data_IF_510761497132
#
_entry.id   IF_510761497132
#
_cell.length_a   1.000
_cell.length_b   1.000
_cell.length_c   1.000
_cell.angle_alpha   90.00
_cell.angle_beta   90.00
_cell.angle_gamma   90.00
#
_symmetry.space_group_name_H-M   'P 1'
#
loop_
_entity.id
_entity.type
_entity.pdbx_description
1 polymer ?
#
# COMPACT_ATOMS: atom_id res chain seq x y z
N UNK A 1 -30.26 -10.63 73.74
CA UNK A 1 -30.18 -9.31 73.20
C UNK A 1 -29.00 -8.74 73.88
N UNK A 2 -27.88 -8.32 72.69
CA UNK A 2 -26.81 -7.52 73.72
C UNK A 2 -25.59 -7.69 74.55
N UNK A 3 -24.48 -7.51 74.89
CA UNK A 3 -23.20 -6.91 73.66
C UNK A 3 -22.40 -7.38 74.24
N UNK A 4 -21.35 -7.46 73.85
CA UNK A 4 -19.30 -7.08 73.64
C UNK A 4 -19.23 -6.17 75.58
N UNK A 5 -17.92 -7.07 75.45
CA UNK A 5 -16.48 -6.72 75.33
C UNK A 5 -15.23 -7.25 76.22
N UNK A 6 -14.01 -7.37 75.58
CA UNK A 6 -13.26 -7.48 75.67
C UNK A 6 -11.90 -8.19 75.11
N UNK A 7 -10.90 -7.18 75.57
CA UNK A 7 -9.55 -6.84 74.34
C UNK A 7 -8.53 -8.12 74.21
N UNK A 8 -7.71 -7.61 73.46
CA UNK A 8 -6.21 -7.98 73.00
C UNK A 8 -5.72 -9.63 73.14
N UNK A 9 -4.76 -10.10 72.79
CA UNK A 9 -3.66 -9.82 72.83
C UNK A 9 -2.52 -10.57 71.00
N UNK A 10 -1.71 -10.30 70.82
CA UNK A 10 -0.47 -10.56 70.11
C UNK A 10 0.03 -11.85 70.41
N UNK A 11 0.31 -12.97 69.45
CA UNK A 11 1.15 -13.79 69.12
C UNK A 11 2.04 -14.56 68.14
N UNK A 12 2.91 -14.44 68.02
CA UNK A 12 3.86 -15.05 66.74
C UNK A 12 3.35 -16.78 67.25
N UNK A 13 3.61 -17.26 66.25
CA UNK A 13 4.42 -19.12 66.62
C UNK A 13 3.87 -19.97 65.46
N UNK A 14 4.70 -19.46 64.37
CA UNK A 14 5.40 -20.90 64.15
C UNK A 14 4.27 -22.55 63.46
N UNK A 15 4.46 -22.49 62.20
CA UNK A 15 3.99 -24.41 62.11
C UNK A 15 4.60 -23.93 60.41
N UNK A 16 6.01 -25.17 60.03
CA UNK A 16 6.10 -24.94 59.02
C UNK A 16 5.68 -25.92 58.03
N UNK A 17 5.70 -26.10 56.72
CA UNK A 17 5.28 -26.78 55.97
C UNK A 17 6.18 -26.83 54.35
N UNK A 18 7.32 -27.60 54.73
CA UNK A 18 7.81 -27.87 53.40
C UNK A 18 7.46 -28.54 52.57
N UNK A 19 7.20 -27.77 51.33
CA UNK A 19 6.91 -28.87 49.70
C UNK A 19 5.76 -28.18 49.07
N UNK A 20 6.96 -27.47 48.16
CA UNK A 20 6.34 -27.51 46.85
C UNK A 20 6.97 -26.66 45.70
N UNK A 21 7.34 -26.94 44.57
CA UNK A 21 8.42 -25.77 43.44
C UNK A 21 7.80 -25.14 42.97
N UNK A 22 8.38 -23.80 43.43
CA UNK A 22 8.05 -22.26 42.27
C UNK A 22 7.80 -22.80 41.06
N UNK A 23 6.56 -22.66 40.29
CA UNK A 23 6.49 -22.42 38.88
C UNK A 23 7.49 -21.44 37.90
N UNK A 24 8.03 -22.53 37.34
CA UNK A 24 9.58 -21.89 36.11
C UNK A 24 8.52 -20.77 35.31
N UNK A 25 9.81 -19.70 35.14
CA UNK A 25 9.08 -18.79 34.43
C UNK A 25 8.86 -19.44 32.74
N UNK A 26 8.09 -18.73 32.66
CA UNK A 26 6.49 -19.34 31.54
C UNK A 26 7.50 -18.88 30.38
N UNK A 27 8.05 -20.13 29.16
CA UNK A 27 8.83 -18.93 28.13
C UNK A 27 8.03 -18.16 27.31
N UNK A 28 8.63 -17.20 27.35
CA UNK A 28 8.30 -16.59 25.95
C UNK A 28 7.51 -16.94 25.03
N UNK A 29 6.24 -16.77 25.06
CA UNK A 29 5.42 -17.17 24.17
C UNK A 29 5.72 -16.50 22.43
N UNK A 30 6.70 -16.99 21.75
CA UNK A 30 6.76 -16.90 20.48
C UNK A 30 5.66 -16.34 19.58
N UNK A 31 5.29 -15.12 19.62
CA UNK A 31 4.28 -14.67 18.70
C UNK A 31 4.81 -14.80 16.97
N UNK A 32 4.00 -15.82 16.90
CA UNK A 32 3.93 -16.85 15.38
C UNK A 32 3.38 -15.03 14.47
N UNK A 33 5.11 -14.49 14.06
CA UNK A 33 5.00 -13.42 13.11
C UNK A 33 4.31 -14.53 11.89
N UNK A 34 3.33 -14.20 11.14
CA UNK A 34 2.79 -14.62 9.95
C UNK A 34 3.37 -14.25 8.85
N UNK A 35 5.03 -14.49 8.71
CA UNK A 35 5.50 -14.55 7.66
C UNK A 35 5.40 -15.43 6.00
N UNK A 36 5.36 -14.54 5.18
CA UNK A 36 5.22 -15.55 4.03
C UNK A 36 6.52 -16.23 3.36
N UNK A 37 7.44 -16.58 4.28
CA UNK A 37 8.75 -17.15 4.42
C UNK A 37 8.57 -18.13 3.31
N UNK A 38 7.42 -19.44 3.57
CA UNK A 38 7.25 -20.88 3.02
C UNK A 38 6.34 -20.66 1.19
N UNK A 39 5.48 -19.18 1.25
CA UNK A 39 4.75 -19.05 0.12
C UNK A 39 5.12 -18.50 -0.85
N UNK A 40 6.21 -17.59 -0.67
CA UNK A 40 7.25 -16.78 -1.85
C UNK A 40 8.55 -16.90 -1.77
N UNK A 41 9.24 -17.20 -2.87
CA UNK A 41 10.41 -17.36 -2.76
C UNK A 41 11.53 -16.22 -2.67
N UNK A 42 12.15 -15.74 -1.26
CA UNK A 42 12.69 -14.59 -0.97
C UNK A 42 14.10 -14.42 -1.31
N UNK A 43 14.77 -15.61 -1.82
CA UNK A 43 16.06 -15.46 -2.74
C UNK A 43 16.24 -14.38 -3.14
N UNK A 44 16.78 -13.06 -2.96
CA UNK A 44 17.72 -11.87 -3.64
C UNK A 44 18.16 -13.06 -5.17
N UNK A 45 17.86 -12.66 -6.07
CA UNK A 45 18.37 -12.81 -7.73
C UNK A 45 20.23 -12.85 -7.77
N UNK A 46 20.54 -13.21 -8.48
CA UNK A 46 21.68 -13.14 -8.29
C UNK A 46 21.99 -11.62 -9.66
N UNK A 47 22.58 -10.70 -9.14
CA UNK A 47 23.00 -9.76 -10.10
C UNK A 47 23.62 -10.16 -11.84
N UNK A 48 23.07 -9.51 -12.66
CA UNK A 48 23.45 -10.11 -13.79
C UNK A 48 25.04 -9.49 -14.36
N UNK A 49 26.13 -10.19 -15.04
CA UNK A 49 27.07 -9.43 -15.37
C UNK A 49 27.08 -8.18 -16.00
N UNK A 50 28.08 -7.02 -16.05
CA UNK A 50 27.49 -5.70 -16.34
C UNK A 50 27.90 -6.28 -18.21
N UNK A 51 28.16 -6.40 -18.73
CA UNK A 51 28.21 -6.98 -19.97
C UNK A 51 26.89 -7.78 -20.68
N UNK A 52 26.50 -8.74 -20.13
CA UNK A 52 25.22 -9.11 -19.96
C UNK A 52 24.51 -8.06 -19.91
N UNK A 53 23.88 -7.75 -18.62
CA UNK A 53 23.52 -6.78 -18.48
C UNK A 53 22.84 -5.46 -19.54
N UNK A 54 23.66 -4.95 -20.22
CA UNK A 54 24.33 -4.15 -20.87
C UNK A 54 23.50 -4.68 -22.57
N UNK A 55 24.15 -5.84 -22.45
CA UNK A 55 23.60 -6.71 -24.43
C UNK A 55 21.92 -7.14 -23.95
N UNK A 56 21.18 -7.44 -22.77
CA UNK A 56 19.90 -7.64 -22.01
C UNK A 56 19.01 -6.44 -22.39
N UNK A 57 19.48 -5.29 -21.86
CA UNK A 57 19.33 -3.97 -22.21
C UNK A 57 18.71 -3.24 -23.71
N UNK A 58 19.97 -3.48 -24.15
CA UNK A 58 19.98 -3.22 -25.92
C UNK A 58 19.12 -3.90 -26.45
N UNK A 59 18.92 -5.31 -26.34
CA UNK A 59 17.69 -6.42 -26.96
C UNK A 59 16.52 -5.46 -26.54
N UNK A 60 16.57 -5.81 -25.38
CA UNK A 60 14.86 -5.05 -24.31
C UNK A 60 14.31 -4.09 -25.57
N UNK A 61 15.34 -3.01 -25.46
CA UNK A 61 15.01 -1.47 -26.00
C UNK A 61 14.39 -1.98 -27.58
N UNK A 62 15.39 -3.02 -28.47
CA UNK A 62 15.64 -3.09 -29.95
C UNK A 62 13.67 -3.41 -29.92
N UNK A 63 13.00 -4.48 -28.83
CA UNK A 63 11.90 -4.80 -28.64
C UNK A 63 11.04 -3.84 -28.82
N UNK A 64 10.74 -3.13 -27.92
CA UNK A 64 10.27 -2.28 -27.23
C UNK A 64 9.84 -0.92 -28.31
N UNK A 65 10.88 -0.65 -29.73
CA UNK A 65 11.33 0.37 -30.36
C UNK A 65 10.76 -0.26 -31.67
N UNK A 66 10.49 -1.29 -31.85
CA UNK A 66 10.30 -2.05 -33.19
C UNK A 66 8.98 -1.95 -32.61
N UNK A 67 8.02 -2.61 -31.75
CA UNK A 67 6.83 -2.50 -31.55
C UNK A 67 5.75 -1.68 -31.17
N UNK A 68 6.94 -0.41 -30.53
CA UNK A 68 6.92 0.71 -30.00
C UNK A 68 5.54 1.62 -30.88
N UNK A 69 6.00 1.71 -32.40
CA UNK A 69 5.38 2.28 -33.79
C UNK A 69 4.11 1.82 -34.47
N UNK A 70 3.46 0.38 -33.67
CA UNK A 70 2.51 -0.54 -33.93
C UNK A 70 1.25 -0.02 -33.29
N UNK A 71 0.89 1.14 -33.79
CA UNK A 71 -0.23 2.25 -33.16
C UNK A 71 -1.40 1.22 -32.38
N UNK A 72 -1.44 1.34 -31.29
CA UNK A 72 -2.63 1.58 -30.41
C UNK A 72 -3.80 1.51 -30.77
N UNK A 73 -4.76 0.99 -31.00
CA UNK A 73 -6.23 1.61 -31.08
C UNK A 73 -6.81 2.49 -30.27
N UNK A 74 -7.14 3.59 -30.80
CA UNK A 74 -8.14 4.80 -29.65
C UNK A 74 -8.68 4.35 -28.74
N UNK A 75 -8.20 4.78 -27.48
CA UNK A 75 -9.15 4.24 -26.51
C UNK A 75 -8.43 2.74 -25.76
N UNK A 76 -6.98 2.27 -26.21
CA UNK A 76 -6.01 1.31 -25.43
C UNK A 76 -5.04 1.89 -24.78
N UNK A 77 -4.28 1.77 -24.23
CA UNK A 77 -3.16 1.87 -23.37
C UNK A 77 -1.83 1.70 -24.21
N UNK A 78 -0.63 2.13 -24.08
CA UNK A 78 0.37 1.15 -25.12
C UNK A 78 1.03 0.43 -24.25
N UNK A 79 1.34 -1.02 -24.40
CA UNK A 79 1.57 -2.47 -24.13
C UNK A 79 3.55 -2.03 -24.27
N UNK A 80 3.86 -1.52 -25.21
CA UNK A 80 5.22 -1.12 -25.47
C UNK A 80 5.84 -0.28 -24.49
N UNK A 81 4.96 0.85 -23.70
CA UNK A 81 5.40 1.57 -22.96
C UNK A 81 4.71 1.19 -21.73
N UNK A 82 4.21 0.25 -21.38
CA UNK A 82 3.77 0.05 -20.03
C UNK A 82 5.13 -0.98 -19.78
N UNK A 83 5.21 -1.85 -20.59
CA UNK A 83 6.59 -2.66 -20.08
C UNK A 83 7.54 -1.70 -20.15
N UNK A 84 7.82 -1.29 -21.02
CA UNK A 84 9.34 0.10 -21.16
C UNK A 84 9.43 0.78 -19.45
N UNK A 85 8.16 1.35 -19.27
CA UNK A 85 8.67 2.30 -17.85
C UNK A 85 8.10 1.42 -16.79
N UNK A 86 7.93 0.14 -16.70
CA UNK A 86 8.17 -0.65 -15.65
C UNK A 86 9.43 -1.09 -15.18
N UNK A 87 10.15 -1.11 -16.31
CA UNK A 87 11.69 -1.48 -16.44
C UNK A 87 12.51 -0.13 -16.08
N UNK A 88 11.86 1.03 -16.77
CA UNK A 88 12.96 2.20 -16.34
C UNK A 88 12.47 3.03 -15.26
N UNK A 89 11.72 2.55 -14.45
CA UNK A 89 11.12 3.32 -12.97
C UNK A 89 11.35 2.03 -11.77
N UNK A 90 12.10 0.90 -11.99
CA UNK A 90 12.49 0.26 -11.51
C UNK A 90 13.92 0.62 -10.59
N UNK A 91 13.69 -0.09 -9.07
CA UNK A 91 14.40 1.05 -8.44
C UNK A 91 16.26 0.54 -8.29
N UNK A 92 16.32 -0.04 -8.30
CA UNK A 92 18.11 -0.97 -8.12
C UNK A 92 18.09 -1.79 -9.81
N UNK A 93 19.36 -1.50 -9.64
CA UNK A 93 19.84 -2.44 -10.53
C UNK A 93 19.76 -3.50 -11.10
N UNK A 94 19.59 -4.21 -9.11
CA UNK A 94 19.32 -5.53 -8.95
C UNK A 94 17.52 -5.64 -9.56
N UNK A 95 16.54 -5.05 -9.35
CA UNK A 95 15.42 -5.19 -9.43
C UNK A 95 15.13 -4.80 -11.46
N UNK A 96 15.80 -4.19 -11.74
CA UNK A 96 15.92 -4.06 -13.38
C UNK A 96 16.71 -5.64 -13.87
N UNK A 97 17.54 -6.11 -13.28
CA UNK A 97 18.31 -7.10 -13.73
C UNK A 97 16.75 -8.06 -13.37
N UNK A 98 16.48 -8.07 -12.40
CA UNK A 98 15.21 -9.44 -12.44
C UNK A 98 14.21 -8.94 -13.36
N UNK A 99 13.69 -8.08 -13.35
CA UNK A 99 12.80 -7.57 -14.51
C UNK A 99 13.39 -7.76 -15.92
N UNK A 100 14.21 -7.73 -16.04
CA UNK A 100 14.98 -8.05 -17.86
C UNK A 100 14.70 -9.84 -18.02
N UNK A 101 15.22 -10.47 -16.56
CA UNK A 101 15.33 -12.29 -16.63
C UNK A 101 13.35 -12.26 -17.02
N UNK A 102 12.70 -11.87 -15.72
CA UNK A 102 11.39 -11.98 -16.35
C UNK A 102 10.93 -11.75 -17.55
N UNK A 103 10.96 -11.07 -18.02
CA UNK A 103 11.16 -10.18 -19.76
C UNK A 103 11.40 -11.17 -20.79
N UNK A 104 12.90 -11.71 -20.47
CA UNK A 104 13.57 -12.61 -21.18
C UNK A 104 12.70 -13.86 -21.47
N UNK A 105 12.66 -14.24 -19.74
CA UNK A 105 11.50 -15.69 -20.02
C UNK A 105 10.67 -16.46 -20.69
N UNK A 106 10.04 -14.85 -20.60
CA UNK A 106 8.15 -14.63 -20.73
C UNK A 106 8.03 -14.65 -22.41
N UNK A 107 9.06 -14.00 -22.82
CA UNK A 107 9.81 -13.39 -24.89
C UNK A 107 9.93 -14.68 -25.07
N UNK A 108 10.11 -16.21 -24.15
CA UNK A 108 10.87 -17.52 -24.61
C UNK A 108 12.87 -17.47 -25.67
N UNK A 109 13.16 -16.01 -25.17
CA UNK A 109 14.62 -15.38 -25.87
C UNK A 109 15.54 -16.18 -24.48
N UNK A 110 16.87 -16.20 -25.23
CA UNK A 110 17.96 -16.71 -23.86
C UNK A 110 18.03 -15.03 -24.00
N UNK A 111 18.55 -14.73 -22.61
CA UNK A 111 18.83 -13.55 -22.39
C UNK A 111 20.24 -13.53 -22.50
N UNK A 112 21.24 -14.58 -22.18
CA UNK A 112 22.84 -14.59 -22.78
C UNK A 112 22.90 -14.30 -24.14
N UNK A 113 22.13 -14.68 -25.11
CA UNK A 113 21.97 -14.69 -26.65
C UNK A 113 22.57 -14.00 -27.00
N UNK A 114 23.88 -13.93 -28.31
CA UNK A 114 24.73 -12.62 -28.77
C UNK A 114 24.18 -12.72 -30.04
N UNK A 115 23.21 -13.21 -30.62
CA UNK A 115 22.18 -13.58 -31.65
C UNK A 115 21.38 -12.24 -32.34
N UNK A 116 21.00 -12.29 -33.58
CA UNK A 116 19.95 -11.14 -33.94
C UNK A 116 18.81 -11.72 -33.31
N UNK A 117 17.40 -10.70 -32.86
CA UNK A 117 16.12 -11.08 -32.67
C UNK A 117 15.72 -11.09 -33.96
N UNK A 118 14.65 -12.19 -34.14
CA UNK A 118 13.62 -12.47 -35.00
C UNK A 118 12.37 -11.58 -35.02
N UNK A 119 11.78 -10.56 -35.25
CA UNK A 119 10.62 -9.45 -34.98
C UNK A 119 9.57 -10.37 -35.77
N UNK A 120 9.20 -11.74 -35.19
CA UNK A 120 7.93 -12.20 -35.68
C UNK A 120 6.59 -12.12 -35.11
N UNK A 121 5.56 -12.32 -35.80
CA UNK A 121 3.77 -12.23 -34.88
C UNK A 121 3.82 -12.98 -33.74
N UNK A 122 4.72 -13.50 -33.32
CA UNK A 122 5.15 -14.22 -32.44
C UNK A 122 5.60 -13.91 -30.92
N UNK A 123 6.80 -13.01 -31.16
CA UNK A 123 7.45 -12.10 -30.27
C UNK A 123 6.29 -10.92 -30.01
N UNK A 124 5.69 -10.34 -30.79
CA UNK A 124 4.60 -9.53 -30.34
C UNK A 124 3.49 -9.80 -29.46
N UNK A 125 3.23 -11.13 -29.86
CA UNK A 125 1.86 -11.89 -29.01
C UNK A 125 2.52 -11.97 -27.58
N UNK A 126 3.95 -12.38 -27.41
CA UNK A 126 3.99 -12.81 -26.46
C UNK A 126 4.93 -11.25 -25.38
N UNK A 127 5.17 -9.87 -26.52
CA UNK A 127 4.99 -8.85 -25.38
C UNK A 127 3.61 -8.46 -25.00
N UNK A 128 2.42 -8.81 -26.26
CA UNK A 128 1.35 -8.00 -25.88
C UNK A 128 0.63 -8.63 -24.61
N UNK A 129 0.96 -9.95 -24.38
CA UNK A 129 0.67 -10.87 -23.25
C UNK A 129 1.42 -10.51 -22.39
N UNK A 130 2.88 -10.76 -21.83
CA UNK A 130 3.34 -9.91 -21.01
C UNK A 130 2.89 -8.84 -20.45
N UNK A 131 2.50 -7.70 -21.11
CA UNK A 131 1.76 -6.07 -20.92
C UNK A 131 0.74 -6.84 -19.83
N UNK A 132 0.03 -6.96 -20.53
CA UNK A 132 -1.77 -7.58 -20.30
C UNK A 132 -1.49 -8.22 -18.58
N UNK A 133 -0.56 -9.38 -18.87
CA UNK A 133 -0.27 -9.71 -17.48
C UNK A 133 0.15 -8.56 -16.05
N UNK A 134 0.36 -7.76 -16.78
CA UNK A 134 1.35 -6.83 -15.70
C UNK A 134 0.29 -5.71 -15.22
N UNK A 135 -0.44 -5.30 -16.89
CA UNK A 135 -1.66 -4.76 -15.87
C UNK A 135 -2.81 -5.58 -15.40
N UNK A 136 -2.55 -6.64 -15.52
CA UNK A 136 -4.39 -7.33 -14.92
C UNK A 136 -4.06 -8.28 -13.62
N UNK A 137 -2.74 -8.48 -13.46
CA UNK A 137 -2.23 -8.82 -11.64
C UNK A 137 -1.73 -7.87 -10.61
N UNK A 138 -1.24 -6.25 -11.49
CA UNK A 138 -0.87 -5.83 -10.51
C UNK A 138 -1.59 -4.66 -10.95
N UNK A 139 -1.03 -3.49 -11.90
CA UNK A 139 -1.35 -2.18 -12.16
C UNK A 139 -3.25 -1.99 -11.79
N UNK A 140 -4.22 -2.83 -12.71
CA UNK A 140 -5.21 -2.58 -12.46
C UNK A 140 -5.99 -2.86 -10.89
N UNK A 141 -5.21 -4.19 -10.48
CA UNK A 141 -5.79 -4.30 -8.75
C UNK A 141 -5.33 -3.60 -7.80
N UNK A 142 -4.26 -2.92 -8.10
CA UNK A 142 -3.76 -2.07 -7.25
C UNK A 142 -4.14 -0.66 -7.13
N UNK A 143 -4.62 -0.08 -8.74
CA UNK A 143 -5.36 1.26 -8.87
C UNK A 143 -6.62 0.97 -8.17
N UNK A 144 -7.66 -0.39 -7.97
CA UNK A 144 -8.82 -0.08 -8.10
C UNK A 144 -8.97 -0.37 -6.43
N UNK A 145 -8.03 -1.11 -5.92
CA UNK A 145 -7.85 -1.13 -4.52
C UNK A 145 -7.48 0.05 -3.69
N UNK A 146 -6.37 0.30 -4.33
CA UNK A 146 -5.74 1.74 -3.18
C UNK A 146 -6.98 3.50 -2.86
N UNK A 147 -8.18 3.18 -3.70
CA UNK A 147 -9.19 4.25 -3.03
C UNK A 147 -9.79 3.83 -1.81
N UNK A 148 -9.78 2.24 -1.58
CA UNK A 148 -10.66 1.35 -0.65
C UNK A 148 -10.22 1.15 0.81
N UNK A 149 -9.31 1.88 0.99
CA UNK A 149 -8.49 1.41 2.00
C UNK A 149 -9.71 2.12 3.07
N UNK A 150 -9.86 0.36 3.95
CA UNK A 150 -10.76 0.00 5.02
C UNK A 150 -10.69 1.34 6.02
N UNK A 151 -11.77 2.51 6.71
CA UNK A 151 -11.41 2.68 7.56
C UNK A 151 -12.36 2.28 8.37
N UNK A 152 -11.58 2.15 9.73
CA UNK A 152 -11.87 1.75 10.87
C UNK A 152 -13.41 2.10 11.09
N UNK A 153 -14.45 1.16 11.49
CA UNK A 153 -15.40 1.36 12.04
C UNK A 153 -15.28 1.66 13.96
N UNK A 154 -15.81 2.70 15.13
CA UNK A 154 -15.88 3.47 16.20
C UNK A 154 -14.89 1.59 16.96
N UNK A 155 -14.34 1.87 17.90
CA UNK A 155 -14.16 0.41 18.40
C UNK A 155 -15.33 -0.39 19.19
N UNK A 156 -16.07 0.15 19.65
CA UNK A 156 -17.30 -0.69 20.06
C UNK A 156 -17.90 -1.48 19.21
N UNK A 157 -18.13 -0.76 17.85
CA UNK A 157 -18.52 -2.06 16.88
C UNK A 157 -17.67 -3.07 16.60
N UNK A 158 -16.50 -3.22 16.48
CA UNK A 158 -15.67 -3.94 16.51
C UNK A 158 -15.56 -5.33 17.34
N UNK A 159 -15.99 -4.20 18.72
CA UNK A 159 -16.04 -5.18 20.20
C UNK A 159 -17.60 -5.98 19.84
N UNK A 160 -18.36 -5.64 18.99
CA UNK A 160 -19.28 -6.09 19.02
C UNK A 160 -19.01 -7.54 18.19
N UNK A 161 -18.80 -7.41 16.79
CA UNK A 161 -18.36 -8.13 15.97
C UNK A 161 -17.61 -9.14 16.22
N UNK A 162 -16.70 -9.00 17.26
CA UNK A 162 -15.60 -10.17 18.17
C UNK A 162 -16.87 -10.83 19.21
N UNK A 163 -17.83 -10.41 19.44
CA UNK A 163 -18.60 -11.25 20.54
C UNK A 163 -19.87 -11.93 19.49
N UNK A 164 -19.68 -12.15 18.13
CA UNK A 164 -20.33 -12.70 17.23
C UNK A 164 -19.72 -13.83 16.71
N UNK A 165 -18.34 -13.74 16.96
CA UNK A 165 -17.41 -14.94 16.47
C UNK A 165 -17.30 -15.06 14.60
N UNK A 166 -16.50 -13.76 13.96
CA UNK A 166 -16.07 -13.38 12.47
C UNK A 166 -14.64 -13.91 12.31
N UNK A 167 -15.00 -15.07 11.74
CA UNK A 167 -13.03 -15.49 11.15
C UNK A 167 -12.01 -14.51 10.62
N UNK A 168 -11.06 -14.61 11.60
CA UNK A 168 -9.97 -13.76 11.83
C UNK A 168 -8.90 -13.74 10.27
N UNK A 169 -9.25 -12.69 9.49
CA UNK A 169 -7.72 -12.53 8.72
C UNK A 169 -6.54 -11.58 9.65
N UNK A 170 -5.73 -12.01 9.34
CA UNK A 170 -4.72 -11.55 10.58
C UNK A 170 -4.10 -9.77 9.58
N UNK A 171 -4.49 -9.35 8.92
CA UNK A 171 -4.03 -8.56 8.15
C UNK A 171 -5.63 -7.59 8.13
N UNK A 172 -5.35 -6.38 8.50
CA UNK A 172 -6.51 -5.33 8.07
C UNK A 172 -7.82 -5.66 8.80
N UNK A 173 -7.42 -6.32 10.66
CA UNK A 173 -8.36 -6.16 11.22
C UNK A 173 -9.08 -5.06 11.82
N UNK A 174 -10.28 -4.86 12.07
CA UNK A 174 -10.81 -3.15 12.73
C UNK A 174 -10.07 -3.17 13.94
N UNK A 175 -9.46 -3.67 15.03
CA UNK A 175 -8.35 -3.05 15.50
C UNK A 175 -7.43 -2.39 14.91
N UNK A 176 -6.51 -3.12 14.39
CA UNK A 176 -5.05 -3.44 13.67
C UNK A 176 -5.30 -1.43 12.83
N UNK A 177 -6.98 -1.67 12.04
CA UNK A 177 -6.68 -0.43 11.27
C UNK A 177 -6.65 1.33 12.40
N UNK A 178 -7.62 0.80 13.22
CA UNK A 178 -7.88 1.60 14.32
C UNK A 178 -6.74 1.98 14.97
N UNK A 179 -5.68 1.15 15.56
CA UNK A 179 -4.56 1.35 15.86
C UNK A 179 -3.46 2.61 14.86
N UNK A 180 -3.59 1.95 13.47
CA UNK A 180 -2.87 2.67 12.43
C UNK A 180 -2.85 3.62 12.44
N UNK A 181 -4.45 4.18 12.28
CA UNK A 181 -5.23 5.38 12.43
C UNK A 181 -5.07 6.34 13.32
N UNK A 182 -5.10 5.77 14.51
CA UNK A 182 -4.89 6.78 15.63
C UNK A 182 -2.82 6.54 15.85
N UNK A 183 -2.08 6.09 15.55
CA UNK A 183 -0.32 6.24 15.47
C UNK A 183 -0.08 6.96 14.53
N UNK A 184 -1.00 7.32 12.87
CA UNK A 184 -0.17 7.66 11.98
C UNK A 184 -1.03 9.56 12.17
N UNK A 185 -2.12 9.94 13.06
CA UNK A 185 -3.17 10.84 13.28
C UNK A 185 -1.65 11.35 14.28
N UNK A 186 -1.59 10.66 15.26
CA UNK A 186 -0.17 11.52 16.29
C UNK A 186 1.16 11.67 15.74
N UNK A 187 1.77 10.60 14.67
CA UNK A 187 2.97 11.10 13.73
C UNK A 187 2.38 12.06 13.59
N UNK A 188 1.98 12.86 12.34
CA UNK A 188 1.21 13.46 11.69
C UNK A 188 0.79 14.82 12.02
N UNK A 189 1.05 15.05 13.07
CA UNK A 189 0.40 15.95 14.54
C UNK A 189 -0.94 16.17 13.51
N UNK A 190 -1.66 15.21 14.30
CA UNK A 190 -3.27 15.58 13.34
C UNK A 190 -3.70 16.31 12.22
N UNK A 191 -2.36 16.23 10.96
CA UNK A 191 -2.82 16.90 9.90
C UNK A 191 -2.69 16.30 8.85
N UNK A 192 -3.26 17.09 7.73
CA UNK A 192 -2.78 16.25 6.20
C UNK A 192 -1.58 16.61 6.03
N UNK A 193 -0.80 15.59 5.76
CA UNK A 193 0.80 15.73 5.26
C UNK A 193 0.53 16.87 4.31
N UNK A 194 -0.49 16.66 3.39
CA UNK A 194 0.07 17.65 2.13
C UNK A 194 -0.40 19.15 2.17
N UNK A 195 -1.80 19.11 2.79
CA UNK A 195 -2.81 20.34 2.90
C UNK A 195 -2.14 21.33 4.04
N UNK A 196 -1.58 20.33 4.90
CA UNK A 196 -1.65 20.61 6.22
C UNK A 196 -2.76 20.92 7.34
N UNK A 197 -3.81 20.83 6.91
CA UNK A 197 -5.40 21.29 6.92
C UNK A 197 -5.30 20.35 8.52
N UNK A 198 -5.65 20.78 9.78
CA UNK A 198 -5.60 19.84 10.65
C UNK A 198 -7.25 19.40 10.79
N UNK A 199 -7.19 18.13 11.74
CA UNK A 199 -8.11 17.51 11.77
C UNK A 199 -9.44 18.12 12.57
N UNK A 200 -10.56 17.94 12.16
CA UNK A 200 -11.91 18.68 12.42
C UNK A 200 -12.36 17.66 13.57
N UNK A 201 -12.26 16.61 13.81
CA UNK A 201 -12.94 15.79 14.83
C UNK A 201 -11.80 16.12 15.63
N UNK A 202 -10.20 15.96 15.93
CA UNK A 202 -9.41 16.39 17.12
C UNK A 202 -9.55 17.92 17.42
N UNK A 203 -10.40 18.95 16.70
CA UNK A 203 -10.59 20.22 16.78
C UNK A 203 -11.43 20.31 17.53
N UNK A 204 -12.78 19.23 17.58
CA UNK A 204 -13.89 19.40 18.24
C UNK A 204 -13.92 18.86 19.64
N UNK A 205 -13.00 17.70 19.72
CA UNK A 205 -12.23 17.10 20.64
C UNK A 205 -11.91 17.95 22.10
N UNK A 206 -10.56 19.20 21.23
CA UNK A 206 -9.97 20.08 22.19
C UNK A 206 -10.18 20.82 22.50
N UNK A 207 -11.24 21.40 21.67
CA UNK A 207 -12.08 22.52 22.01
C UNK A 207 -13.19 22.25 22.99
N UNK A 208 -13.35 21.00 23.22
CA UNK A 208 -14.56 20.67 24.51
C UNK A 208 -13.86 20.25 25.76
N UNK A 209 -12.66 19.98 25.71
CA UNK A 209 -12.20 19.67 26.55
C UNK A 209 -10.94 21.26 27.28
N UNK A 210 -10.71 22.02 26.22
CA UNK A 210 -10.11 23.57 26.99
C UNK A 210 -10.56 24.43 26.35
N UNK A 211 -11.84 24.66 26.11
CA UNK A 211 -12.53 25.67 25.43
C UNK A 211 -11.67 26.70 24.60
N UNK A 212 -11.50 27.77 25.00
CA UNK A 212 -10.56 28.78 23.89
C UNK A 212 -9.23 29.00 24.39
N UNK A 213 -8.31 27.87 24.94
CA UNK A 213 -7.29 28.02 25.56
C UNK A 213 -6.81 26.45 24.57
N UNK A 214 -7.43 25.30 23.88
CA UNK A 214 -7.26 24.79 22.90
C UNK A 214 -6.00 24.81 21.64
N UNK A 215 -5.08 23.69 22.33
CA UNK A 215 -3.77 24.29 21.22
C UNK A 215 -3.67 22.75 20.31
N UNK A 216 -3.42 23.20 19.27
CA UNK A 216 -2.31 22.12 18.29
C UNK A 216 -1.07 21.26 18.85
N UNK A 217 -1.43 20.14 18.28
CA UNK A 217 0.29 19.69 18.61
C UNK A 217 1.45 20.41 18.76
N UNK A 218 1.49 21.08 18.41
CA UNK A 218 2.75 22.21 18.16
C UNK A 218 2.71 23.32 18.73
N UNK A 219 1.81 23.69 19.72
CA UNK A 219 1.17 24.56 21.20
C UNK A 219 0.38 26.24 20.28
N UNK A 220 0.36 25.65 19.14
CA UNK A 220 -0.87 27.14 18.15
C UNK A 220 -2.20 26.63 18.84
N UNK A 221 -3.35 27.93 18.39
CA UNK A 221 -4.27 27.86 18.74
C UNK A 221 -5.36 26.90 17.56
N UNK A 222 -6.20 26.10 18.18
CA UNK A 222 -6.60 25.41 17.39
C UNK A 222 -7.84 26.28 16.24
N UNK A 223 -7.94 27.37 17.09
CA UNK A 223 -9.44 28.30 16.43
C UNK A 223 -8.52 28.90 15.38
N UNK A 224 -9.59 29.16 14.15
CA UNK A 224 -9.32 30.22 12.59
C UNK A 224 -8.04 29.12 11.60
N UNK A 225 -7.79 27.90 12.50
CA UNK A 225 -6.96 27.07 11.41
C UNK A 225 -7.92 26.67 10.78
N UNK A 226 -7.30 26.07 9.15
CA UNK A 226 -8.02 25.35 7.95
C UNK A 226 -8.14 24.00 8.59
N UNK A 227 -9.21 23.36 8.41
CA UNK A 227 -9.30 22.18 9.06
C UNK A 227 -9.89 21.06 7.65
N UNK A 228 -10.12 20.31 7.69
CA UNK A 228 -10.68 19.01 7.62
C UNK A 228 -11.21 17.69 8.50
N UNK A 229 -12.06 16.59 7.64
CA UNK A 229 -12.00 15.37 8.35
C UNK A 229 -10.59 15.10 7.92
N UNK A 230 -9.79 13.93 8.23
CA UNK A 230 -8.20 12.84 7.81
C UNK A 230 -8.60 11.71 7.88
N UNK A 231 -8.34 11.54 7.14
CA UNK A 231 -8.31 10.02 6.69
C UNK A 231 -6.61 9.33 6.72
N UNK A 232 -6.63 7.79 6.80
CA UNK A 232 -5.11 7.43 7.11
C UNK A 232 -4.91 6.49 5.62
N UNK A 233 -4.04 6.63 4.60
CA UNK A 233 -4.38 5.95 3.46
C UNK A 233 -2.71 5.28 3.54
N UNK A 234 -2.84 3.82 2.99
CA UNK A 234 -1.74 2.83 2.99
C UNK A 234 -0.91 3.73 1.62
N UNK A 235 0.37 3.77 1.57
CA UNK A 235 1.22 3.92 0.99
C UNK A 235 0.97 2.63 -0.61
N UNK A 236 1.54 1.88 -0.07
CA UNK A 236 1.05 0.41 -0.85
C UNK A 236 0.16 -0.42 -0.06
N UNK A 237 -1.27 -0.61 -0.97
CA UNK A 237 -2.30 -1.09 -0.84
C UNK A 237 -2.59 -2.11 0.29
N UNK A 238 -3.73 -2.07 1.29
CA UNK A 238 -3.62 -3.64 1.79
C UNK A 238 -4.07 -4.48 1.29
N UNK A 239 -4.91 -4.73 0.71
CA UNK A 239 -4.78 -5.72 -0.39
C UNK A 239 -4.50 -6.74 -0.92
N UNK A 240 -2.88 -5.78 -1.18
CA UNK A 240 -2.17 -6.72 -1.65
C UNK A 240 -1.43 -8.37 -0.34
N UNK A 241 -1.63 -7.60 0.03
CA UNK A 241 -1.31 -9.33 1.47
C UNK A 241 -2.82 -9.84 2.24
N UNK A 242 -3.26 -9.33 1.48
CA UNK A 242 -5.22 -10.04 2.85
C UNK A 242 -5.23 -11.19 1.93
N UNK A 243 -5.20 -12.16 2.92
CA UNK A 243 -5.17 -13.69 3.14
C UNK A 243 -6.98 -14.01 2.61
N UNK A 244 -7.55 -15.06 1.99
CA UNK A 244 -8.71 -15.43 2.08
C UNK A 244 -9.46 -16.13 3.25
N UNK A 245 -10.23 -16.91 3.68
CA UNK A 245 -11.20 -17.42 4.11
C UNK A 245 -10.11 -18.52 5.20
N UNK A 246 -9.74 -18.99 4.14
CA UNK A 246 -8.25 -20.16 4.45
C UNK A 246 -6.79 -19.43 5.06
N UNK A 247 -6.88 -18.03 5.13
CA UNK A 247 -5.49 -17.59 5.54
C UNK A 247 -4.52 -17.85 4.39
N UNK A 248 -4.73 -18.04 3.40
CA UNK A 248 -3.75 -18.11 2.36
C UNK A 248 -3.93 -16.89 1.31
N UNK A 249 -2.73 -16.33 0.50
CA UNK A 249 -2.49 -15.82 -0.77
C UNK A 249 -3.24 -15.77 -1.43
N UNK A 250 -4.28 -15.43 -2.22
CA UNK A 250 -4.43 -15.84 -3.71
C UNK A 250 -3.62 -15.80 -4.53
N UNK A 251 -3.39 -16.38 -6.05
CA UNK A 251 -2.60 -16.43 -7.12
C UNK A 251 -2.14 -15.02 -7.89
N UNK A 252 -3.42 -14.56 -7.60
CA UNK A 252 -3.13 -12.98 -8.74
C UNK A 252 -2.40 -12.48 -7.56
N UNK A 253 -2.75 -11.94 -6.04
CA UNK A 253 -1.84 -11.56 -5.02
C UNK A 253 0.01 -12.01 -5.02
N UNK A 254 0.33 -13.03 -5.09
CA UNK A 254 1.53 -13.67 -5.18
C UNK A 254 1.69 -12.99 -6.41
N UNK A 255 1.22 -13.15 -7.53
CA UNK A 255 1.96 -12.46 -9.11
C UNK A 255 2.15 -11.09 -8.80
N UNK A 256 1.03 -10.19 -8.13
CA UNK A 256 1.26 -8.80 -7.55
C UNK A 256 2.73 -8.54 -6.74
N UNK A 257 2.85 -9.40 -5.94
CA UNK A 257 3.62 -9.40 -5.26
C UNK A 257 5.17 -9.54 -5.80
N UNK A 258 5.54 -10.87 -6.64
CA UNK A 258 6.69 -11.13 -7.58
C UNK A 258 6.79 -9.93 -8.36
N UNK A 259 5.88 -9.15 -9.15
CA UNK A 259 5.60 -8.12 -9.81
C UNK A 259 6.28 -6.97 -8.93
N UNK A 260 5.79 -6.47 -7.80
CA UNK A 260 6.53 -5.81 -7.13
C UNK A 260 7.83 -6.00 -6.43
N UNK A 261 8.19 -7.18 -6.30
CA UNK A 261 9.56 -7.41 -6.40
C UNK A 261 10.75 -7.18 -7.83
N UNK A 262 10.07 -6.76 -8.61
CA UNK A 262 10.81 -6.52 -10.39
C UNK A 262 11.04 -4.90 -9.98
N UNK A 263 10.08 -4.44 -9.41
CA UNK A 263 10.52 -2.99 -9.05
C UNK A 263 11.50 -2.38 -7.67
N UNK A 264 11.34 -3.35 -7.06
CA UNK A 264 12.27 -2.85 -5.87
C UNK A 264 12.52 -4.53 -5.24
N UNK A 265 13.34 -4.60 -5.12
CA UNK A 265 13.81 -6.22 -4.84
C UNK A 265 13.66 -6.30 -3.10
N UNK A 266 13.03 -7.52 -2.58
CA UNK A 266 12.71 -7.28 -1.38
C UNK A 266 11.37 -6.36 -0.56
N UNK A 267 10.88 -5.85 -1.41
CA UNK A 267 9.91 -5.06 -0.53
C UNK A 267 8.75 -5.60 -0.13
N UNK A 268 8.08 -6.79 -0.53
CA UNK A 268 7.11 -7.63 -0.40
C UNK A 268 7.51 -8.17 1.07
N UNK A 269 8.65 -8.44 1.41
CA UNK A 269 8.82 -8.97 2.33
C UNK A 269 8.78 -7.70 3.66
N UNK A 270 9.05 -6.16 2.94
CA UNK A 270 8.73 -5.03 4.26
C UNK A 270 7.64 -5.04 4.50
N UNK A 271 6.45 -5.66 3.30
CA UNK A 271 4.92 -5.30 3.57
C UNK A 271 4.00 -6.71 3.92
N UNK A 272 5.26 -7.44 4.52
CA UNK A 272 4.49 -9.21 4.17
C UNK A 272 3.94 -8.87 5.38
N UNK A 273 2.74 -10.03 5.55
CA UNK A 273 1.58 -10.34 6.62
C UNK A 273 0.95 -8.87 7.57
N UNK A 274 1.57 -8.91 8.63
CA UNK A 274 1.03 -7.95 9.50
C UNK A 274 1.80 -6.71 9.44
N UNK A 275 2.97 -6.55 9.04
CA UNK A 275 3.85 -5.43 8.39
C UNK A 275 3.42 -4.19 7.38
N UNK A 276 1.51 -4.61 6.42
CA UNK A 276 1.42 -4.08 5.64
C UNK A 276 0.83 -3.20 6.35
N UNK A 277 0.25 -2.85 7.93
CA UNK A 277 -0.41 -2.15 8.43
C UNK A 277 0.41 -1.46 9.48
N UNK A 278 1.49 -1.48 9.30
CA UNK A 278 2.62 -0.66 10.22
C UNK A 278 2.31 1.16 9.59
N UNK A 279 2.54 2.30 10.65
CA UNK A 279 2.83 3.25 9.86
C UNK A 279 3.70 3.53 8.77
N UNK A 280 4.83 2.62 8.74
CA UNK A 280 5.69 3.45 7.89
C UNK A 280 5.29 2.80 6.21
N UNK A 281 4.28 2.36 6.36
CA UNK A 281 3.16 1.92 4.87
C UNK A 281 1.95 3.14 5.07
N UNK A 282 1.94 3.96 5.81
CA UNK A 282 0.59 4.84 5.75
C UNK A 282 1.07 6.26 6.33
N UNK A 283 -0.33 7.36 5.25
CA UNK A 283 0.16 8.48 6.24
C UNK A 283 -1.06 9.34 6.04
N UNK A 284 -1.74 10.78 6.49
CA UNK A 284 -2.70 10.91 6.94
C UNK A 284 -3.13 12.29 5.57
N UNK A 285 -4.60 11.95 5.27
CA UNK A 285 -4.29 12.56 4.01
C UNK A 285 -6.22 13.19 4.38
N UNK A 286 -6.05 14.33 3.60
CA UNK A 286 -8.20 14.85 3.76
C UNK A 286 -8.29 13.87 2.42
N UNK A 287 -10.09 13.76 2.72
CA UNK A 287 -10.67 12.87 2.14
C UNK A 287 -10.13 13.00 0.56
N UNK A 288 -10.42 14.57 0.06
CA UNK A 288 -10.10 14.48 -1.48
C UNK A 288 -8.77 14.13 -1.90
N UNK A 289 -7.64 14.40 -1.14
CA UNK A 289 -5.97 14.39 -1.33
C UNK A 289 -5.82 12.63 -1.30
N UNK A 290 -6.16 11.63 -0.47
CA UNK A 290 -6.46 10.50 -0.72
C UNK A 290 -7.18 10.06 -2.02
N UNK A 291 -8.03 10.48 -1.93
CA UNK A 291 -8.83 9.58 -3.50
C UNK A 291 -8.16 10.05 -4.57
N UNK A 292 -7.16 11.39 -4.79
CA UNK A 292 -6.29 11.64 -5.81
C UNK A 292 -4.76 10.77 -5.82
N UNK A 293 -4.69 10.48 -4.47
CA UNK A 293 -3.08 9.81 -4.20
C UNK A 293 -3.62 8.50 -4.62
N UNK A 294 -4.93 7.89 -3.94
CA UNK A 294 -4.84 6.32 -4.32
C UNK A 294 -5.19 6.28 -6.02
N UNK A 295 -5.81 7.10 -6.54
CA UNK A 295 -5.82 7.13 -8.20
C UNK A 295 -4.73 7.34 -8.95
N UNK A 296 -3.49 7.74 -8.00
CA UNK A 296 -2.23 7.73 -8.46
C UNK A 296 -2.04 9.09 -9.18
N UNK A 297 -2.63 10.19 -8.72
CA UNK A 297 -2.43 11.29 -9.50
C UNK A 297 -1.71 12.32 -8.72
N UNK A 298 -1.55 12.16 -7.64
CA UNK A 298 -0.70 12.70 -6.55
C UNK A 298 0.98 12.21 -6.32
N UNK A 299 1.90 12.29 -6.52
CA UNK A 299 2.65 11.95 -5.90
C UNK A 299 3.97 12.52 -5.11
N UNK A 300 4.73 11.71 -4.72
CA UNK A 300 6.07 12.01 -4.00
C UNK A 300 7.36 12.39 -4.58
N UNK A 301 8.07 13.47 -5.29
CA UNK A 301 9.31 13.51 -5.43
C UNK A 301 10.17 13.88 -4.28
N UNK A 302 11.20 12.94 -3.70
CA UNK A 302 11.70 13.07 -2.10
C UNK A 302 12.96 14.55 -3.11
N UNK A 303 13.48 15.35 -2.38
CA UNK A 303 14.36 16.59 -2.39
C UNK A 303 15.42 16.05 -2.27
N UNK A 304 16.80 16.33 -2.62
CA UNK A 304 17.83 15.80 -2.62
C UNK A 304 18.65 16.93 -1.50
N UNK A 305 19.38 15.59 -0.65
CA UNK A 305 19.90 15.78 0.52
C UNK A 305 19.12 16.04 1.79
N UNK A 306 17.48 16.12 1.75
CA UNK A 306 16.64 16.44 2.69
C UNK A 306 16.09 15.16 3.16
N UNK A 307 16.72 14.82 3.93
CA UNK A 307 15.43 13.81 4.67
C UNK A 307 13.81 13.63 5.12
N UNK A 308 13.56 12.53 4.53
CA UNK A 308 11.49 12.94 4.50
C UNK A 308 11.64 14.00 3.97
N UNK A 309 11.82 14.30 3.24
CA UNK A 309 11.52 15.76 2.65
C UNK A 309 10.69 15.17 1.13
N UNK A 310 9.83 16.12 0.86
CA UNK A 310 9.30 15.18 -0.50
C UNK A 310 8.75 17.40 -1.08
N UNK A 311 9.16 17.24 -2.86
CA UNK A 311 8.43 17.84 -3.47
C UNK A 311 7.27 17.41 -4.04
N UNK A 312 5.90 17.11 -3.11
CA UNK A 312 4.37 16.82 -3.76
C UNK A 312 4.40 17.37 -4.79
N UNK A 313 3.61 17.06 -6.04
CA UNK A 313 3.01 17.43 -7.48
C UNK A 313 1.93 16.52 -7.98
N UNK A 314 1.40 16.43 -8.79
CA UNK A 314 0.29 15.86 -9.16
C UNK A 314 0.06 15.55 -11.21
N UNK A 315 -0.86 14.77 -11.38
CA UNK A 315 -0.58 14.86 -12.99
C UNK A 315 -2.61 15.57 -13.35
N UNK A 316 -2.56 15.96 -12.66
CA UNK A 316 -4.08 16.82 -12.34
C UNK A 316 -3.89 18.29 -13.14
N UNK A 317 -4.86 18.44 -13.80
CA UNK A 317 -4.32 20.04 -14.61
C UNK A 317 -4.74 21.28 -13.78
N UNK A 318 -3.80 21.98 -14.35
CA UNK A 318 -3.70 23.17 -14.02
C UNK A 318 -4.53 23.60 -12.72
N UNK A 319 -5.63 24.20 -12.99
CA UNK A 319 -6.71 24.75 -12.25
C UNK A 319 -7.19 24.58 -10.88
N UNK A 320 -6.75 22.92 -11.28
CA UNK A 320 -7.07 21.67 -9.94
C UNK A 320 -5.68 21.80 -9.33
N UNK A 321 -5.11 21.56 -9.77
CA UNK A 321 -3.84 21.35 -9.09
C UNK A 321 -3.70 22.84 -8.35
N UNK A 322 -3.78 23.98 -8.52
CA UNK A 322 -4.15 25.16 -8.36
C UNK A 322 -4.90 25.71 -6.76
N UNK A 323 -6.01 24.94 -7.02
CA UNK A 323 -6.59 24.58 -6.09
C UNK A 323 -6.17 23.78 -5.02
N UNK A 324 -5.60 22.64 -4.69
CA UNK A 324 -4.86 21.80 -3.94
C UNK A 324 -3.99 22.54 -3.66
N UNK A 325 -3.30 23.69 -4.03
CA UNK A 325 -1.90 24.27 -3.86
C UNK A 325 -0.62 23.49 -4.08
N UNK A 326 -0.92 22.62 -5.39
CA UNK A 326 0.27 21.92 -5.86
C UNK A 326 1.00 22.23 -7.05
N UNK A 327 2.38 22.76 -6.76
CA UNK A 327 3.44 21.49 -6.45
C UNK A 327 3.73 22.25 -5.14
N UNK A 328 3.62 21.30 -4.13
CA UNK A 328 4.33 21.96 -2.68
C UNK A 328 5.33 20.99 -2.19
N UNK A 329 6.17 21.70 -1.49
CA UNK A 329 7.23 21.14 -0.67
C UNK A 329 6.74 20.89 0.80
N UNK A 330 7.30 19.68 1.48
CA UNK A 330 6.74 19.04 2.70
C UNK A 330 7.93 18.60 3.61
N UNK A 331 8.42 18.43 4.23
CA UNK A 331 9.24 17.80 5.18
C UNK A 331 8.15 16.64 5.79
N UNK A 332 7.86 15.76 5.95
CA UNK A 332 7.23 14.82 6.38
C UNK A 332 7.13 14.99 8.23
N UNK A 333 6.48 14.42 9.06
CA UNK A 333 6.44 14.76 10.59
C UNK A 333 6.98 13.54 10.68
N UNK A 334 8.31 13.41 11.83
CA UNK A 334 8.94 11.88 12.24
C UNK A 334 9.07 12.31 14.00
N UNK A 335 8.49 11.22 14.44
CA UNK A 335 8.66 11.82 16.09
C UNK A 335 9.77 11.57 16.70
N UNK A 336 10.68 12.51 17.54
CA UNK A 336 11.85 12.31 17.79
C UNK A 336 12.50 10.86 18.32
N UNK A 337 11.13 10.10 19.40
CA UNK A 337 11.53 8.87 19.67
C UNK A 337 11.21 7.66 19.38
N UNK A 338 11.02 8.17 18.14
CA UNK A 338 11.24 7.06 16.75
C UNK A 338 10.27 5.46 17.64
N UNK A 339 9.01 5.90 18.11
CA UNK A 339 8.15 4.82 18.78
C UNK A 339 6.70 4.55 17.40
N UNK A 340 6.92 5.40 17.20
CA UNK A 340 5.98 5.46 15.58
C UNK A 340 6.51 5.75 14.36
N UNK A 341 6.91 4.88 13.36
CA UNK A 341 7.64 4.69 12.44
C UNK A 341 7.33 5.74 11.42
N UNK A 342 8.37 6.27 11.18
CA UNK A 342 8.02 7.22 9.54
C UNK A 342 7.31 6.91 8.09
N UNK A 343 6.99 7.55 7.36
CA UNK A 343 6.29 7.22 6.01
C UNK A 343 8.18 6.86 5.25
N UNK A 344 7.48 5.50 5.15
CA UNK A 344 8.64 4.70 4.40
C UNK A 344 9.11 5.44 2.64
N UNK A 345 10.50 6.11 2.87
CA UNK A 345 11.11 6.52 1.60
C UNK A 345 10.79 5.36 0.40
N UNK A 346 11.21 4.47 0.90
CA UNK A 346 11.33 3.54 -0.15
C UNK A 346 10.12 2.94 -0.72
N UNK A 347 8.63 3.11 -0.32
CA UNK A 347 7.14 2.81 -0.18
C UNK A 347 6.90 4.42 -1.26
N UNK A 348 7.10 5.26 -1.21
CA UNK A 348 6.73 6.27 -1.25
C UNK A 348 6.90 6.37 -2.99
N UNK A 349 8.49 6.62 -2.94
CA UNK A 349 9.23 6.16 -4.47
C UNK A 349 7.99 4.92 -5.01
N UNK A 350 8.63 3.89 -4.81
CA UNK A 350 7.26 2.92 -5.32
C UNK A 350 6.17 3.54 -6.19
N UNK A 351 5.42 4.13 -4.93
CA UNK A 351 3.46 4.98 -5.49
C UNK A 351 4.29 5.69 -6.77
N UNK A 352 5.37 6.58 -6.43
CA UNK A 352 5.60 7.54 -7.64
C UNK A 352 6.04 6.76 -8.60
N UNK A 353 6.56 5.42 -8.80
CA UNK A 353 7.08 5.00 -9.68
C UNK A 353 5.86 4.41 -10.33
N UNK A 354 4.72 3.89 -9.87
CA UNK A 354 3.41 3.56 -10.47
C UNK A 354 2.53 4.78 -10.93
N UNK A 355 2.46 6.03 -9.97
CA UNK A 355 1.82 6.43 -10.70
C UNK A 355 2.63 7.43 -12.26
N UNK A 356 4.15 7.34 -11.91
CA UNK A 356 4.59 7.44 -13.55
C UNK A 356 3.87 6.71 -14.81
N UNK A 357 4.44 5.74 -14.82
CA UNK A 357 3.94 4.21 -15.39
C UNK A 357 2.42 4.34 -15.89
N UNK A 358 1.73 4.73 -15.11
CA UNK A 358 0.23 4.96 -15.14
C UNK A 358 -0.02 5.92 -16.29
N UNK A 359 0.84 7.02 -16.15
CA UNK A 359 0.64 8.40 -17.11
C UNK A 359 1.26 8.03 -18.15
N UNK A 360 2.36 7.57 -18.32
CA UNK A 360 2.91 7.79 -19.26
C UNK A 360 2.70 6.28 -20.15
N UNK A 361 2.08 5.28 -19.71
CA UNK A 361 1.72 4.21 -20.60
C UNK A 361 0.47 4.39 -21.18
N UNK A 362 -0.27 5.56 -20.91
CA UNK A 362 -2.17 5.25 -20.73
C UNK A 362 -2.73 4.64 -20.06
N UNK A 363 -2.26 3.57 -19.46
CA UNK A 363 -2.96 2.64 -18.75
C UNK A 363 -3.25 2.79 -17.75
N UNK A 364 -3.54 4.20 -16.93
CA UNK A 364 -4.23 4.92 -16.02
C UNK A 364 -5.39 5.25 -16.16
N UNK A 365 -5.25 5.74 -17.22
CA UNK A 365 -6.70 6.18 -18.02
C UNK A 365 -7.61 4.92 -18.51
N UNK A 366 -7.01 4.01 -19.52
CA UNK A 366 -7.54 3.02 -19.58
C UNK A 366 -8.29 2.53 -18.25
N UNK A 367 -7.76 2.03 -17.27
CA UNK A 367 -8.39 1.30 -15.99
C UNK A 367 -9.30 2.32 -15.39
N UNK A 368 -9.13 3.54 -15.56
CA UNK A 368 -9.94 4.42 -15.31
C UNK A 368 -11.71 4.47 -15.84
N UNK A 369 -11.57 4.02 -16.96
CA UNK A 369 -12.60 3.41 -17.76
C UNK A 369 -13.22 2.55 -17.86
N UNK A 370 -12.54 1.36 -17.21
CA UNK A 370 -12.85 -0.03 -16.90
C UNK A 370 -13.50 0.01 -15.80
N UNK A 371 -13.03 0.89 -15.02
CA UNK A 371 -14.05 0.84 -13.62
C UNK A 371 -14.82 1.35 -13.65
N UNK A 372 -14.81 2.72 -14.02
CA UNK A 372 -15.90 3.78 -14.68
C UNK A 372 -17.24 3.22 -15.14
N UNK A 373 -17.44 2.44 -16.11
CA UNK A 373 -18.13 1.39 -16.86
C UNK A 373 -18.72 0.48 -16.33
N UNK A 374 -17.75 -0.22 -15.71
CA UNK A 374 -18.62 -1.20 -14.33
C UNK A 374 -19.50 -0.40 -13.62
N UNK A 375 -19.17 0.63 -12.88
CA UNK A 375 -19.61 1.63 -11.91
C UNK A 375 -20.98 2.10 -12.41
N UNK A 376 -20.79 2.99 -13.46
CA UNK A 376 -22.11 3.91 -14.04
C UNK A 376 -23.16 2.89 -15.23
N UNK A 377 -22.86 2.32 -15.87
CA UNK A 377 -23.60 1.27 -16.92
C UNK A 377 -23.43 0.27 -16.56
N UNK A 378 -23.13 -0.65 -15.84
CA UNK A 378 -23.38 -2.10 -15.53
C UNK A 378 -22.45 -3.08 -16.61
N UNK A 379 -23.45 -3.94 -17.37
CA UNK A 379 -23.07 -5.11 -18.10
C UNK A 379 -23.31 -4.38 -19.38
N UNK A 380 -22.36 -3.56 -20.67
CA UNK A 380 -23.29 -2.95 -21.81
C UNK A 380 -23.35 -4.65 -22.69
N UNK A 381 -24.59 -4.08 -22.90
CA UNK A 381 -24.84 -5.50 -24.18
C UNK A 381 -24.24 -5.85 -25.29
N UNK A 382 -24.06 -4.96 -25.41
CA UNK A 382 -22.91 -4.56 -26.94
C UNK A 382 -21.36 -5.23 -26.62
N UNK A 383 -20.69 -5.64 -25.47
CA UNK A 383 -19.97 -6.51 -25.28
C UNK A 383 -18.69 -5.45 -25.30
N UNK A 384 -18.97 -4.27 -25.08
CA UNK A 384 -18.20 -3.46 -24.83
C UNK A 384 -17.12 -3.13 -23.57
N UNK A 385 -17.77 -3.83 -22.55
CA UNK A 385 -17.49 -3.58 -20.81
C UNK A 385 -16.52 -5.04 -20.70
N UNK A 386 -15.14 -4.70 -20.09
CA UNK A 386 -14.08 -5.99 -19.92
C UNK A 386 -14.60 -6.81 -18.66
N UNK A 387 -15.67 -7.25 -18.89
CA UNK A 387 -16.14 -7.98 -17.57
C UNK A 387 -15.13 -9.17 -17.06
N UNK A 388 -14.32 -9.54 -18.06
CA UNK A 388 -13.59 -10.52 -17.25
C UNK A 388 -13.03 -10.16 -16.26
N UNK A 389 -12.10 -8.65 -16.94
CA UNK A 389 -11.46 -7.95 -15.73
C UNK A 389 -11.28 -7.96 -14.21
N UNK A 390 -13.10 -7.73 -14.16
CA UNK A 390 -13.99 -7.22 -13.52
C UNK A 390 -14.26 -8.51 -12.51
N UNK A 391 -14.78 -9.45 -12.47
CA UNK A 391 -14.94 -10.65 -12.50
C UNK A 391 -13.60 -10.96 -11.45
N UNK A 392 -12.38 -11.36 -12.55
CA UNK A 392 -10.76 -11.28 -11.99
C UNK A 392 -11.05 -10.66 -10.74
N UNK A 393 -11.02 -9.33 -10.58
CA UNK A 393 -10.96 -8.58 -9.81
C UNK A 393 -11.34 -9.03 -8.25
N UNK A 394 -12.87 -9.05 -8.39
CA UNK A 394 -13.99 -9.23 -7.44
C UNK A 394 -13.21 -10.93 -6.85
N UNK A 395 -13.13 -12.04 -8.00
CA UNK A 395 -12.80 -13.16 -7.53
C UNK A 395 -11.41 -13.19 -6.86
N UNK A 396 -10.26 -12.46 -7.18
CA UNK A 396 -9.13 -12.52 -6.31
C UNK A 396 -9.14 -11.38 -4.79
N UNK A 397 -10.39 -11.20 -4.81
CA UNK A 397 -10.34 -10.05 -3.19
C UNK A 397 -9.40 -8.85 -3.24
N UNK A 398 -9.96 -8.42 -4.60
CA UNK A 398 -8.80 -7.16 -4.64
C UNK A 398 -9.95 -5.97 -4.30
N UNK A 399 -11.55 -6.28 -4.26
CA UNK A 399 -12.55 -5.76 -3.96
C UNK A 399 -13.09 -5.87 -3.14
N UNK A 400 -13.11 -5.06 -1.96
CA UNK A 400 -14.12 -5.20 -0.80
C UNK A 400 -15.88 -4.90 -0.80
N UNK A 401 -16.07 -6.35 -0.93
CA UNK A 401 -17.76 -6.73 -1.27
C UNK A 401 -18.74 -5.43 -0.16
N UNK A 402 -18.61 -4.28 -0.35
CA UNK A 402 -19.81 -3.72 -0.12
C UNK A 402 -19.80 -2.03 -0.62
N UNK A 403 -20.22 -1.87 -2.12
CA UNK A 403 -20.32 -0.55 -2.59
C UNK A 403 -21.38 0.54 -1.47
N UNK A 404 -21.07 1.02 -0.70
CA UNK A 404 -22.00 1.79 0.40
C UNK A 404 -22.66 2.29 -0.64
N UNK A 405 -24.02 2.22 -1.16
CA UNK A 405 -24.80 2.87 -1.99
C UNK A 405 -25.44 3.84 -1.58
N UNK A 406 -24.59 5.00 -1.56
CA UNK A 406 -24.89 6.28 -1.25
C UNK A 406 -26.41 6.98 -1.56
#
# INVERSE_FOLDING_TARGET
MASHHRRQSSLEDVLDFSGQPLPSASPLQHRHQSSFEGIINFSAPEPLPADQRSRAQHRFYSIINHFGDSGGKRGEYSRPLLVRYTYEFSRSELSKDTFLRAFFNFMQLDIASEGDIDFDDQLLQNLIAFADLLLDNFYLPLKASSKQTPQPSPAHLSAIQRAQGGVHSYAGTPERLSHLRGSCLIRDHHRCVVSRKFDSQETLNRTQQHGDDARDDEGNPVQGQARSFLEVAHILPHSLTHTNANSELDDSKKTALAILNMFDCDVSHIIDGTSIDRPFNAITLTQEIHRLFGDFKIYFEPVDGQEHTYRIDSFLPAFYADELKLPVVRKLFIREDRLIDAPSPRLLAIHRAIAHILRLSGAGEYIDKILREFEETGVQSDGSTDLGRIVNLRYGGWLDGAVDVH
#
